data_IF_953344161033
#
_entry.id   IF_953344161033
#
_cell.length_a   1.000
_cell.length_b   1.000
_cell.length_c   1.000
_cell.angle_alpha   90.00
_cell.angle_beta   90.00
_cell.angle_gamma   90.00
#
_symmetry.space_group_name_H-M   'P 1'
#
loop_
_entity.id
_entity.type
_entity.pdbx_description
1 polymer ?
#
# COMPACT_ATOMS: atom_id res chain seq x y z
N UNK A 1 -1.91 -1.04 23.95
CA UNK A 1 -2.38 -1.15 22.90
C UNK A 1 -2.26 -0.47 21.35
N UNK A 2 -1.68 -1.65 20.63
CA UNK A 2 -0.93 -1.07 19.05
C UNK A 2 -2.24 -1.42 18.33
N UNK A 3 -3.15 -0.26 18.28
CA UNK A 3 -4.30 -0.52 16.96
C UNK A 3 -3.71 -0.76 15.48
N UNK A 4 -4.03 -2.45 15.40
CA UNK A 4 -4.46 -3.11 14.07
C UNK A 4 -4.98 -1.89 13.27
N UNK A 5 -4.05 -1.12 12.30
CA UNK A 5 -4.60 -0.25 11.55
C UNK A 5 -5.03 -0.65 10.09
N UNK A 6 -6.00 -1.62 10.18
CA UNK A 6 -6.53 -1.95 8.86
C UNK A 6 -5.85 -1.19 7.93
N UNK A 7 -4.91 -1.20 7.17
CA UNK A 7 -4.85 -0.26 5.72
C UNK A 7 -5.97 -0.71 4.18
N UNK A 8 -6.81 -0.19 4.13
CA UNK A 8 -8.02 -0.45 3.43
C UNK A 8 -7.56 -0.24 1.74
N UNK A 9 -8.14 -1.05 0.82
CA UNK A 9 -7.61 -0.90 -0.46
C UNK A 9 -7.96 1.12 -0.67
N UNK A 10 -9.48 1.53 -0.26
CA UNK A 10 -9.49 2.91 -0.48
C UNK A 10 -8.33 3.81 -0.42
N UNK A 11 -7.82 3.61 1.24
CA UNK A 11 -7.25 4.41 1.51
C UNK A 11 -5.61 4.79 0.98
N UNK A 12 -4.66 3.12 0.46
CA UNK A 12 -3.96 3.03 -0.38
C UNK A 12 -4.12 4.06 -1.98
N UNK A 13 -5.27 3.77 -2.33
CA UNK A 13 -5.63 4.47 -3.76
C UNK A 13 -5.99 5.81 -3.75
N UNK A 14 -6.66 6.34 -2.18
CA UNK A 14 -6.67 7.89 -2.19
C UNK A 14 -5.13 8.14 -1.80
N UNK A 15 -3.82 7.52 -1.15
CA UNK A 15 -2.68 7.87 -1.04
C UNK A 15 -1.94 7.71 -2.64
N UNK A 16 -2.13 7.03 -3.27
CA UNK A 16 -1.22 7.26 -4.96
C UNK A 16 -1.55 8.74 -5.60
N UNK A 17 -2.98 8.38 -5.43
CA UNK A 17 -3.48 10.01 -6.18
C UNK A 17 -3.22 11.09 -5.90
N UNK A 18 -3.26 11.41 -4.03
CA UNK A 18 -2.54 12.15 -3.28
C UNK A 18 -0.70 12.61 -3.94
N UNK A 19 -0.39 11.45 -3.80
CA UNK A 19 1.29 11.21 -4.03
C UNK A 19 1.55 11.25 -5.93
N UNK A 20 0.88 11.66 -6.67
CA UNK A 20 0.67 11.41 -7.70
C UNK A 20 0.98 10.46 -8.33
N UNK A 21 0.67 8.91 -7.52
CA UNK A 21 1.11 7.64 -8.31
C UNK A 21 0.20 7.23 -9.69
N UNK A 22 0.44 6.87 -10.35
CA UNK A 22 -0.18 6.05 -12.11
C UNK A 22 -0.22 4.78 -11.33
N UNK A 23 0.41 4.04 -10.34
CA UNK A 23 -0.21 2.18 -10.08
C UNK A 23 0.28 2.50 -8.42
N UNK A 24 -0.54 1.34 -8.07
CA UNK A 24 -0.25 0.84 -6.66
C UNK A 24 -0.51 -0.80 -7.12
N UNK A 25 1.39 -0.92 -6.78
CA UNK A 25 1.86 -2.14 -6.50
C UNK A 25 1.67 -3.22 -4.94
N UNK A 26 0.76 -3.83 -4.78
CA UNK A 26 0.47 -4.61 -3.70
C UNK A 26 0.93 -6.35 -3.66
N UNK A 27 1.70 -6.61 -2.89
CA UNK A 27 2.44 -8.00 -2.61
C UNK A 27 2.65 -8.07 -1.49
N UNK A 28 2.53 -9.46 -1.25
CA UNK A 28 2.93 -10.31 -0.15
C UNK A 28 4.52 -10.08 0.26
N UNK A 29 4.85 -10.10 1.74
CA UNK A 29 6.30 -10.08 2.28
C UNK A 29 7.35 -8.84 1.86
N UNK A 30 6.13 -7.94 0.98
CA UNK A 30 6.80 -6.27 0.85
C UNK A 30 5.52 -5.51 1.67
N UNK A 31 6.33 -4.29 1.78
CA UNK A 31 5.10 -3.06 1.76
C UNK A 31 4.70 -2.82 0.53
N UNK A 32 3.35 -2.61 0.86
CA UNK A 32 2.79 -1.76 -0.86
C UNK A 32 3.30 -0.75 -1.43
N UNK A 33 3.79 -0.60 -3.00
CA UNK A 33 4.46 -0.09 -3.45
C UNK A 33 4.06 1.14 -4.51
N UNK A 34 4.04 2.02 -4.55
CA UNK A 34 3.65 3.22 -5.36
C UNK A 34 4.46 3.71 -6.76
N UNK A 35 3.81 3.77 -8.05
CA UNK A 35 4.76 3.99 -9.12
C UNK A 35 4.42 5.18 -9.54
N UNK A 36 5.21 6.24 -9.03
CA UNK A 36 5.50 7.92 -9.07
C UNK A 36 6.47 8.49 -10.28
N UNK A 37 6.09 8.86 -11.29
CA UNK A 37 6.61 9.25 -12.33
C UNK A 37 7.75 8.29 -12.86
N UNK A 38 7.23 6.98 -12.68
CA UNK A 38 8.27 5.43 -13.05
C UNK A 38 9.19 4.98 -12.36
N UNK A 39 9.03 5.87 -10.97
CA UNK A 39 9.82 5.25 -10.22
C UNK A 39 8.76 4.44 -9.10
N UNK A 40 9.54 3.32 -8.61
CA UNK A 40 8.55 2.86 -7.31
C UNK A 40 9.21 3.20 -5.91
N UNK A 41 8.00 3.85 -5.36
CA UNK A 41 8.28 4.37 -4.40
C UNK A 41 7.39 3.28 -2.67
N UNK A 42 8.21 2.87 -1.87
CA UNK A 42 7.80 1.90 -1.15
C UNK A 42 7.00 2.70 0.16
N UNK A 43 5.60 2.45 0.11
CA UNK A 43 5.03 2.94 1.37
C UNK A 43 5.58 2.69 2.82
N UNK A 44 5.66 3.59 3.17
CA UNK A 44 5.97 3.32 4.98
C UNK A 44 5.05 2.68 5.69
N UNK A 45 4.35 1.09 5.41
CA UNK A 45 3.84 0.67 6.04
C UNK A 45 4.39 -0.82 6.09
N UNK A 46 4.28 -1.09 7.30
CA UNK A 46 4.69 -2.74 7.33
C UNK A 46 4.29 -3.82 6.02
N UNK A 47 5.08 -4.64 5.84
CA UNK A 47 4.81 -5.50 4.89
C UNK A 47 3.75 -6.58 5.03
N UNK A 48 2.72 -6.57 4.12
CA UNK A 48 1.73 -7.29 4.14
C UNK A 48 1.80 -8.46 4.46
N UNK A 49 0.86 -8.92 5.25
CA UNK A 49 0.94 -10.61 5.31
C UNK A 49 -0.80 -11.07 4.14
N UNK A 50 -0.24 -12.37 3.69
CA UNK A 50 -1.07 -13.14 3.34
C UNK A 50 -2.46 -12.91 2.97
N UNK A 51 -2.82 -13.08 4.74
CA UNK A 51 -4.38 -12.79 5.10
C UNK A 51 -4.62 -11.47 5.16
N UNK A 52 -3.50 -10.34 4.67
CA UNK A 52 -3.92 -8.84 4.68
C UNK A 52 -4.05 -8.38 2.89
N UNK A 53 -3.86 -9.08 2.54
CA UNK A 53 -4.03 -9.00 1.10
C UNK A 53 -5.02 -9.73 0.65
N UNK A 54 -5.75 -10.54 0.89
CA UNK A 54 -6.60 -10.91 0.79
C UNK A 54 -8.13 -10.33 1.37
N UNK A 55 -8.01 -8.80 2.54
CA UNK A 55 -8.75 -8.61 2.75
C UNK A 55 -9.01 -7.09 2.58
N UNK A 56 -8.07 -6.67 1.97
CA UNK A 56 -7.97 -5.47 0.87
C UNK A 56 -9.20 -5.28 -0.25
#
# INVERSE_FOLDING_TARGET
>A
MSEEKKVSIHQLLKTMVEAGGSDLHITTGTPPQLRIDGRMVPLKLPPLQPADTKQL
#
